data_IF_722544022867
#
_entry.id   IF_722544022867
#
_cell.length_a   1.000
_cell.length_b   1.000
_cell.length_c   1.000
_cell.angle_alpha   90.00
_cell.angle_beta   90.00
_cell.angle_gamma   90.00
#
_symmetry.space_group_name_H-M   'P 1'
#
loop_
_entity.id
_entity.type
_entity.pdbx_description
1 polymer ?
#
# COMPACT_ATOMS: atom_id res chain seq x y z
N UNK A 1 41.30 -17.21 -21.52
CA UNK A 1 41.22 -16.68 -20.57
C UNK A 1 40.62 -15.28 -20.76
N UNK A 2 39.25 -14.80 -20.98
CA UNK A 2 38.77 -13.57 -20.98
C UNK A 2 39.02 -12.76 -20.03
N UNK A 3 39.79 -11.88 -20.92
CA UNK A 3 40.80 -10.25 -20.09
C UNK A 3 40.00 -10.22 -19.09
N UNK A 4 40.08 -9.78 -17.88
CA UNK A 4 39.50 -9.28 -16.90
C UNK A 4 39.06 -7.68 -17.35
N UNK A 5 39.89 -7.24 -18.02
CA UNK A 5 39.29 -5.12 -19.07
C UNK A 5 38.15 -5.40 -19.10
N UNK A 6 37.53 -6.46 -19.76
CA UNK A 6 35.90 -6.59 -20.15
C UNK A 6 35.05 -6.55 -19.23
N UNK A 7 35.43 -7.39 -18.46
CA UNK A 7 34.46 -7.61 -17.09
C UNK A 7 34.06 -6.26 -16.34
N UNK A 8 35.06 -5.82 -16.17
CA UNK A 8 34.79 -4.72 -15.35
C UNK A 8 33.81 -3.19 -15.51
N UNK A 9 34.36 -2.87 -16.96
CA UNK A 9 32.93 -2.11 -17.43
C UNK A 9 31.37 -2.57 -17.33
N UNK A 10 31.97 -3.62 -17.59
CA UNK A 10 30.03 -4.41 -17.71
C UNK A 10 29.42 -4.32 -16.31
N UNK A 11 30.60 -4.47 -15.74
CA UNK A 11 30.16 -4.87 -13.91
C UNK A 11 29.73 -3.55 -13.47
N UNK A 12 30.69 -2.81 -14.10
CA UNK A 12 30.40 -1.14 -13.69
C UNK A 12 29.40 -0.16 -14.16
N UNK A 13 28.91 -0.89 -15.50
CA UNK A 13 27.62 -0.48 -15.65
C UNK A 13 26.66 -1.15 -15.09
N UNK A 14 26.24 -2.54 -15.02
CA UNK A 14 25.10 -3.14 -14.23
C UNK A 14 25.29 -2.70 -12.85
N UNK A 15 26.61 -2.19 -11.69
CA UNK A 15 26.85 -1.59 -10.87
C UNK A 15 25.91 0.04 -10.97
N UNK A 16 26.28 0.04 -11.73
CA UNK A 16 25.53 2.20 -12.10
C UNK A 16 24.23 1.97 -12.27
N UNK A 17 23.69 0.66 -13.26
CA UNK A 17 22.08 0.24 -13.33
C UNK A 17 21.55 -0.01 -11.97
N UNK A 18 22.00 -0.59 -11.20
CA UNK A 18 21.16 -1.32 -10.28
C UNK A 18 21.45 0.23 -8.86
N UNK A 19 22.76 0.96 -8.79
CA UNK A 19 22.95 2.43 -8.25
C UNK A 19 21.68 3.48 -8.14
N UNK A 20 21.33 3.30 -9.83
CA UNK A 20 20.20 4.37 -10.33
C UNK A 20 18.95 3.38 -9.92
N UNK A 21 19.19 2.32 -9.81
CA UNK A 21 17.66 1.46 -9.68
C UNK A 21 17.61 1.17 -8.14
N UNK A 22 17.61 2.61 -7.65
CA UNK A 22 16.94 3.16 -6.30
C UNK A 22 15.48 4.01 -7.35
N UNK A 23 14.38 3.37 -7.58
CA UNK A 23 14.03 3.95 -8.32
C UNK A 23 13.24 5.33 -7.69
N UNK A 24 13.60 6.37 -8.46
CA UNK A 24 13.28 7.82 -7.77
C UNK A 24 11.66 7.57 -8.04
N UNK A 25 11.27 8.29 -6.85
CA UNK A 25 9.62 8.36 -7.25
C UNK A 25 9.00 8.59 -8.25
N UNK A 26 8.55 7.73 -9.01
CA UNK A 26 7.74 8.14 -9.94
C UNK A 26 6.50 9.16 -9.62
N UNK A 27 6.69 10.21 -10.60
CA UNK A 27 5.63 11.56 -10.37
C UNK A 27 4.44 10.89 -10.98
N UNK A 28 3.51 11.14 -10.56
CA UNK A 28 1.70 10.45 -11.31
C UNK A 28 1.88 10.29 -12.60
N UNK A 29 2.34 11.55 -13.67
CA UNK A 29 2.38 11.27 -15.04
C UNK A 29 3.24 10.17 -15.38
N UNK A 30 4.45 9.78 -14.93
CA UNK A 30 5.37 9.08 -14.97
C UNK A 30 4.83 7.35 -14.73
N UNK A 31 3.94 7.43 -13.84
CA UNK A 31 3.04 6.10 -13.18
C UNK A 31 1.76 5.62 -14.43
N UNK A 32 1.28 7.03 -14.97
CA UNK A 32 0.62 6.89 -15.78
C UNK A 32 0.98 6.31 -17.18
N UNK A 33 2.62 7.07 -17.60
CA UNK A 33 2.89 6.29 -18.90
C UNK A 33 3.43 5.27 -18.72
N UNK A 34 3.96 4.77 -17.68
CA UNK A 34 4.51 3.36 -17.77
C UNK A 34 3.93 2.15 -17.54
N UNK A 35 4.21 1.63 -19.15
CA UNK A 35 3.49 0.03 -19.19
C UNK A 35 4.30 -1.20 -19.11
N UNK A 36 5.21 -1.39 -18.47
CA UNK A 36 5.99 -2.77 -17.76
C UNK A 36 6.31 -2.19 -16.57
N UNK A 37 6.24 -3.16 -15.62
CA UNK A 37 6.43 -3.22 -14.13
C UNK A 37 6.55 -4.30 -13.65
N UNK A 38 7.54 -4.06 -12.90
CA UNK A 38 7.99 -5.58 -12.02
C UNK A 38 6.98 -5.62 -10.60
N UNK A 39 7.03 -6.40 -10.22
CA UNK A 39 5.98 -6.96 -9.03
C UNK A 39 6.42 -5.68 -7.94
N UNK A 40 7.59 -5.72 -7.55
CA UNK A 40 7.78 -4.94 -6.47
C UNK A 40 7.64 -3.23 -7.09
N UNK A 41 7.84 -2.89 -8.55
CA UNK A 41 7.65 -1.63 -8.79
C UNK A 41 5.71 -1.39 -8.91
N UNK A 42 5.24 -2.47 -8.68
CA UNK A 42 3.75 -2.19 -9.27
C UNK A 42 3.33 -1.66 -7.51
N UNK A 43 3.97 -2.95 -6.79
CA UNK A 43 4.04 -2.74 -5.39
C UNK A 43 3.87 -1.65 -4.64
N UNK A 44 5.71 -1.01 -4.47
CA UNK A 44 5.63 0.12 -4.35
C UNK A 44 4.59 1.31 -4.73
N UNK A 45 4.77 1.42 -6.27
CA UNK A 45 3.62 2.86 -6.97
C UNK A 45 2.43 2.41 -6.55
N UNK A 46 1.47 1.09 -6.48
CA UNK A 46 -0.06 1.39 -5.46
C UNK A 46 0.24 1.64 -4.16
N UNK A 47 1.07 1.54 -3.29
CA UNK A 47 0.99 2.34 -1.94
C UNK A 47 1.60 3.54 -1.90
N UNK A 48 2.43 3.96 -2.66
CA UNK A 48 2.54 5.53 -2.64
C UNK A 48 1.30 6.16 -3.25
N UNK A 49 0.50 5.52 -4.35
CA UNK A 49 -0.74 6.32 -4.17
C UNK A 49 -1.81 6.28 -3.33
N UNK A 50 -1.52 5.20 -2.51
CA UNK A 50 -2.43 5.43 -1.00
C UNK A 50 -2.31 6.53 -0.13
N UNK A 51 -0.61 7.04 -0.19
CA UNK A 51 -0.34 8.01 0.62
C UNK A 51 -1.65 9.76 0.98
N UNK A 52 -1.56 9.82 2.29
CA UNK A 52 -2.44 11.04 2.68
C UNK A 52 -1.66 12.20 1.00
N UNK A 53 -0.55 12.40 1.59
CA UNK A 53 -0.13 13.39 0.66
C UNK A 53 0.32 13.31 -1.39
N UNK A 54 -0.30 11.96 -1.64
CA UNK A 54 -0.20 11.55 -3.06
C UNK A 54 -1.43 12.68 -4.01
N UNK A 55 -1.20 13.14 -5.08
CA UNK A 55 -1.41 14.17 -5.85
C UNK A 55 -3.10 13.70 -5.99
N UNK A 56 -4.13 13.86 -5.29
CA UNK A 56 -5.24 14.31 -5.09
C UNK A 56 -6.04 14.27 -6.58
N UNK A 57 -5.26 15.05 -7.70
CA UNK A 57 -6.17 15.25 -8.96
C UNK A 57 -5.92 13.89 -9.63
N UNK A 58 -4.65 13.32 -9.74
CA UNK A 58 -4.08 12.27 -10.45
C UNK A 58 -4.55 10.96 -9.64
N UNK A 59 -4.71 10.53 -8.17
CA UNK A 59 -4.72 9.70 -7.47
C UNK A 59 -5.68 8.76 -8.33
N UNK A 60 -6.98 8.81 -8.69
CA UNK A 60 -8.01 7.81 -8.98
C UNK A 60 -7.79 7.45 -10.69
N UNK A 61 -6.65 8.49 -11.31
CA UNK A 61 -6.18 7.67 -12.54
C UNK A 61 -4.97 6.89 -12.66
N UNK A 62 -4.42 7.20 -11.63
CA UNK A 62 -3.15 6.22 -11.04
C UNK A 62 -3.26 5.60 -10.28
N UNK A 63 -4.24 5.06 -9.10
CA UNK A 63 -4.99 3.97 -9.35
C UNK A 63 -5.45 2.77 -10.14
N UNK A 64 -6.70 3.57 -10.79
CA UNK A 64 -7.32 2.61 -11.67
C UNK A 64 -6.08 2.17 -12.83
N UNK A 65 -5.19 2.91 -13.20
CA UNK A 65 -4.04 2.14 -14.34
C UNK A 65 -3.66 1.34 -13.43
N UNK A 66 -2.79 1.35 -12.32
CA UNK A 66 -1.85 0.52 -11.70
C UNK A 66 -3.06 -0.77 -11.49
N UNK A 67 -4.15 -0.62 -11.08
CA UNK A 67 -4.76 -2.08 -10.57
C UNK A 67 -5.17 -2.52 -11.74
N UNK A 68 -5.18 -2.39 -13.40
CA UNK A 68 -5.19 -3.06 -14.33
C UNK A 68 -3.99 -3.52 -15.04
N UNK A 69 -3.17 -2.79 -14.07
CA UNK A 69 -1.90 -3.75 -14.25
C UNK A 69 -2.09 -5.04 -13.49
N UNK A 70 -1.87 -4.51 -11.96
CA UNK A 70 -2.65 -6.04 -11.08
C UNK A 70 -3.16 -6.98 -11.82
N UNK A 71 -4.51 -6.56 -12.49
CA UNK A 71 -5.34 -7.56 -12.99
C UNK A 71 -4.43 -8.87 -13.79
N UNK A 72 -3.85 -8.27 -14.52
CA UNK A 72 -2.89 -9.16 -15.90
C UNK A 72 -2.00 -10.07 -14.87
N UNK A 73 -1.42 -9.95 -13.88
CA UNK A 73 -0.92 -10.79 -13.45
C UNK A 73 -1.08 -12.50 -13.07
N UNK A 74 -0.60 -13.20 -12.30
CA UNK A 74 -0.99 -14.98 -12.10
C UNK A 74 -1.67 -13.69 -10.97
N UNK A 75 -1.81 -15.35 -10.05
CA UNK A 75 -2.33 -15.32 -8.51
C UNK A 75 -1.34 -14.67 -7.34
N UNK A 76 -0.54 -15.22 -7.86
CA UNK A 76 0.53 -15.45 -6.94
C UNK A 76 1.50 -14.08 -7.33
N UNK A 77 1.72 -13.32 -8.45
CA UNK A 77 2.20 -11.98 -8.00
C UNK A 77 1.20 -11.17 -7.53
N UNK A 78 -0.14 -11.30 -8.25
CA UNK A 78 -1.33 -10.35 -7.33
C UNK A 78 -0.87 -10.21 -5.89
N UNK A 79 -1.02 -12.08 -5.53
CA UNK A 79 -0.82 -11.70 -3.85
C UNK A 79 0.39 -11.02 -3.49
N UNK A 80 1.94 -11.22 -4.10
CA UNK A 80 3.20 -10.46 -3.95
C UNK A 80 2.55 -8.97 -3.95
N UNK A 81 2.09 -8.57 -4.93
CA UNK A 81 2.10 -6.92 -5.04
C UNK A 81 1.27 -6.32 -4.30
N UNK A 82 0.22 -6.78 -3.72
CA UNK A 82 -0.58 -6.51 -2.63
C UNK A 82 -0.30 -5.99 -1.39
N UNK A 83 0.56 -7.22 -0.83
CA UNK A 83 1.33 -7.42 -0.04
C UNK A 83 2.51 -6.32 0.38
N UNK A 84 2.87 -6.14 -0.51
CA UNK A 84 3.84 -5.09 -0.96
C UNK A 84 3.24 -3.29 -0.82
N UNK A 85 2.50 -3.73 -1.50
CA UNK A 85 1.39 -2.11 -1.64
C UNK A 85 1.30 -1.35 -0.24
N UNK A 86 0.78 -2.78 0.54
CA UNK A 86 0.53 -2.12 1.89
C UNK A 86 1.39 -2.17 3.11
N UNK A 87 2.58 -3.08 2.75
CA UNK A 87 3.70 -2.75 3.54
C UNK A 87 4.24 -1.27 3.12
N UNK A 88 4.20 -0.73 1.80
CA UNK A 88 4.92 0.31 1.38
C UNK A 88 3.64 1.50 1.80
N UNK A 89 2.86 1.35 1.62
CA UNK A 89 1.71 2.67 2.17
C UNK A 89 1.41 2.54 3.49
N UNK A 90 2.00 1.49 4.32
CA UNK A 90 1.98 1.89 6.06
C UNK A 90 3.61 2.60 6.44
N UNK A 91 4.50 2.02 5.91
CA UNK A 91 5.78 2.72 5.88
C UNK A 91 5.55 3.90 5.45
N UNK A 92 5.46 4.29 4.35
CA UNK A 92 5.35 5.94 4.50
C UNK A 92 4.09 6.65 5.06
N UNK A 93 2.83 6.35 5.35
CA UNK A 93 2.26 7.11 6.43
C UNK A 93 2.82 7.10 7.91
N UNK A 94 3.35 6.04 7.75
CA UNK A 94 4.28 6.03 9.39
C UNK A 94 5.31 7.34 9.28
N UNK A 95 5.86 6.68 8.49
CA UNK A 95 7.27 8.01 8.30
C UNK A 95 6.59 9.41 8.32
N UNK A 96 5.39 9.56 7.54
CA UNK A 96 4.89 10.71 7.27
C UNK A 96 4.41 11.21 8.54
N UNK A 97 3.54 10.88 9.28
CA UNK A 97 3.07 10.66 10.65
C UNK A 97 4.51 11.05 11.65
N UNK A 98 5.12 10.60 11.81
CA UNK A 98 6.68 10.58 12.94
C UNK A 98 6.86 12.10 12.00
N UNK A 99 7.29 12.57 10.65
CA UNK A 99 7.70 13.45 10.42
C UNK A 99 6.76 14.90 10.61
N UNK A 100 6.04 14.84 10.99
CA UNK A 100 4.60 16.21 11.41
C UNK A 100 4.47 16.70 12.70
N UNK A 101 4.47 18.13 12.92
CA UNK A 101 4.15 18.26 14.35
C UNK A 101 3.17 18.03 14.73
N UNK A 102 3.04 18.10 16.16
CA UNK A 102 2.04 17.34 16.92
C UNK A 102 0.79 17.78 16.72
N UNK A 103 0.17 19.10 16.69
CA UNK A 103 -1.04 19.62 16.24
C UNK A 103 -1.46 19.37 14.54
N UNK A 104 -0.81 19.17 13.48
CA UNK A 104 -0.95 18.51 12.41
C UNK A 104 -0.90 16.82 12.18
N UNK A 105 -0.42 16.13 13.04
CA UNK A 105 -0.65 14.80 13.15
C UNK A 105 -1.98 14.61 13.87
N UNK A 106 -2.21 15.28 14.98
CA UNK A 106 -3.59 14.77 15.83
C UNK A 106 -4.87 15.40 13.90
N UNK A 107 -4.60 16.20 13.83
CA UNK A 107 -5.61 16.84 12.67
C UNK A 107 -5.53 15.25 11.65
N UNK A 108 -4.27 15.04 11.22
CA UNK A 108 -4.47 13.76 10.10
C UNK A 108 -4.99 12.82 10.72
N UNK A 109 -4.57 12.37 12.08
CA UNK A 109 -5.55 11.40 12.95
C UNK A 109 -7.25 11.17 12.96
N UNK A 110 -7.24 12.41 12.98
CA UNK A 110 -9.10 12.75 13.30
C UNK A 110 -9.42 12.45 11.92
N UNK A 111 -8.74 12.95 10.69
CA UNK A 111 -9.70 12.73 9.44
C UNK A 111 -9.34 11.28 8.99
N UNK A 112 -8.28 10.20 9.79
CA UNK A 112 -8.13 8.95 9.50
C UNK A 112 -8.99 7.83 10.36
N UNK A 113 -9.51 8.21 11.40
CA UNK A 113 -11.00 8.14 12.15
C UNK A 113 -11.92 8.47 11.73
N UNK A 114 -12.04 9.54 11.25
CA UNK A 114 -13.78 9.80 10.35
C UNK A 114 -14.14 8.82 9.09
N UNK A 115 -12.55 9.22 8.38
CA UNK A 115 -12.81 8.17 7.48
C UNK A 115 -13.10 6.90 7.62
N UNK A 116 -12.59 6.05 8.51
CA UNK A 116 -12.28 4.57 9.02
C UNK A 116 -14.03 4.65 9.94
N UNK A 117 -14.73 5.67 9.93
CA UNK A 117 -16.11 6.08 10.45
C UNK A 117 -17.11 5.57 9.24
N UNK A 118 -16.71 6.56 8.27
CA UNK A 118 -17.56 6.42 7.62
C UNK A 118 -17.45 4.95 6.05
N UNK A 119 -16.32 4.60 6.41
CA UNK A 119 -16.28 3.17 5.63
C UNK A 119 -16.92 2.19 6.20
N UNK A 120 -16.75 2.20 7.65
CA UNK A 120 -17.71 1.48 8.29
C UNK A 120 -19.22 1.27 8.36
N UNK A 121 -19.43 2.53 8.59
CA UNK A 121 -20.86 2.96 8.25
C UNK A 121 -22.19 2.70 6.79
N UNK A 122 -20.95 2.37 5.86
CA UNK A 122 -21.01 2.24 4.45
C UNK A 122 -21.30 1.23 4.06
N UNK A 123 -20.13 0.20 4.88
CA UNK A 123 -20.35 -1.48 4.86
C UNK A 123 -21.49 -1.94 5.70
N UNK A 124 -21.72 -1.09 6.72
CA UNK A 124 -22.66 -1.58 7.68
C UNK A 124 -24.42 -1.73 6.93
N UNK A 125 -24.13 -0.89 6.34
CA UNK A 125 -25.70 -0.48 5.85
C UNK A 125 -25.37 -0.55 4.47
N UNK A 126 -24.61 -1.65 3.32
CA UNK A 126 -24.19 -2.40 2.22
C UNK A 126 -25.69 -3.31 2.29
N UNK A 127 -26.15 -3.66 0.98
CA UNK A 127 -27.19 -4.63 1.08
C UNK A 127 -26.25 -6.07 1.31
N UNK A 128 -26.72 -7.04 1.19
CA UNK A 128 -26.29 -8.11 2.16
C UNK A 128 -25.47 -8.99 1.09
N UNK A 129 -25.93 -8.76 -0.19
CA UNK A 129 -25.44 -9.81 -1.37
C UNK A 129 -23.90 -9.15 -1.62
N UNK A 130 -24.01 -7.54 -1.55
CA UNK A 130 -22.72 -6.69 -1.73
C UNK A 130 -21.29 -7.50 -0.30
N UNK A 131 -22.54 -7.22 0.88
CA UNK A 131 -21.17 -7.89 1.85
C UNK A 131 -21.02 -8.84 1.83
N UNK A 132 -21.79 -10.02 0.88
CA UNK A 132 -21.15 -11.37 1.03
C UNK A 132 -20.22 -11.19 -0.38
N UNK A 133 -20.02 -10.68 -1.66
CA UNK A 133 -19.20 -10.05 -2.45
C UNK A 133 -17.88 -10.30 -1.52
N UNK A 134 -17.95 -9.18 -0.45
CA UNK A 134 -16.60 -8.58 0.17
C UNK A 134 -16.31 -9.64 0.41
N UNK A 135 -17.03 -10.53 1.45
CA UNK A 135 -16.57 -11.65 2.66
C UNK A 135 -16.31 -12.84 1.84
N UNK A 136 -16.25 -13.03 0.67
CA UNK A 136 -15.92 -14.70 -0.41
C UNK A 136 -14.30 -13.45 -1.06
N UNK A 137 -14.32 -12.20 -0.76
CA UNK A 137 -13.20 -11.71 -1.68
C UNK A 137 -11.88 -11.32 -0.23
N UNK A 138 -12.68 -11.40 0.69
CA UNK A 138 -11.59 -11.57 2.00
C UNK A 138 -11.19 -12.55 2.39
N UNK A 139 -12.30 -13.64 1.92
CA UNK A 139 -11.62 -15.39 2.13
C UNK A 139 -10.70 -15.74 1.83
N UNK A 140 -9.78 -15.19 0.55
CA UNK A 140 -8.85 -15.16 -0.23
C UNK A 140 -7.51 -15.14 0.05
N UNK A 141 -6.39 -16.22 -0.45
CA UNK A 141 -5.36 -16.41 0.14
C UNK A 141 -4.83 -14.78 0.32
N UNK A 142 -4.88 -13.69 -0.89
CA UNK A 142 -4.42 -12.70 -1.48
C UNK A 142 -4.70 -11.77 -0.23
N UNK A 143 -5.66 -11.74 0.53
CA UNK A 143 -6.76 -10.72 1.11
C UNK A 143 -6.17 -10.87 2.59
N UNK A 144 -5.73 -12.64 3.13
CA UNK A 144 -5.06 -13.09 4.47
C UNK A 144 -4.05 -13.16 4.87
N UNK A 145 -3.03 -13.05 3.57
CA UNK A 145 -1.78 -12.11 3.01
C UNK A 145 -1.85 -11.05 3.68
N UNK A 146 -2.63 -9.93 3.02
CA UNK A 146 -2.67 -8.84 3.14
C UNK A 146 -2.68 -8.26 4.69
N UNK A 147 -3.61 -9.50 5.36
CA UNK A 147 -4.17 -8.72 6.68
C UNK A 147 -2.96 -9.46 7.62
N UNK A 148 -2.25 -10.13 7.38
CA UNK A 148 -0.82 -10.44 7.95
C UNK A 148 -0.29 -9.54 8.24
N UNK A 149 0.17 -8.65 6.81
CA UNK A 149 1.07 -7.52 7.06
C UNK A 149 0.80 -6.89 7.60
N UNK A 150 -0.82 -6.33 7.57
CA UNK A 150 -1.40 -5.06 8.64
C UNK A 150 -1.13 -5.44 10.53
N UNK A 151 -1.06 -6.75 10.01
CA UNK A 151 -0.73 -7.09 12.14
C UNK A 151 0.41 -6.99 12.91
N UNK A 152 1.56 -7.10 11.30
CA UNK A 152 2.59 -6.84 11.57
C UNK A 152 3.11 -5.73 11.88
N UNK A 153 2.71 -4.60 10.87
CA UNK A 153 2.85 -3.27 11.23
C UNK A 153 2.25 -2.87 12.74
N UNK A 154 1.54 -3.50 12.68
CA UNK A 154 0.57 -3.38 14.24
C UNK A 154 1.28 -3.53 15.34
N UNK A 155 1.53 -4.40 15.42
CA UNK A 155 2.90 -5.29 16.46
C UNK A 155 4.18 -4.75 16.53
N UNK A 156 5.11 -4.93 15.20
CA UNK A 156 5.90 -4.63 15.00
C UNK A 156 6.30 -3.65 14.38
N UNK A 157 5.76 -2.76 13.94
CA UNK A 157 6.04 -1.16 13.37
C UNK A 157 5.58 0.38 14.63
N UNK A 158 4.58 0.06 15.17
CA UNK A 158 4.52 0.84 15.91
C UNK A 158 4.81 0.99 17.51
N UNK A 159 5.07 2.40 17.30
CA UNK A 159 5.35 2.13 19.30
C UNK A 159 4.06 2.26 19.89
N UNK A 160 3.95 1.85 21.28
CA UNK A 160 2.96 2.04 21.95
C UNK A 160 2.24 3.13 22.40
N UNK A 161 2.72 4.56 22.39
CA UNK A 161 2.14 5.98 21.99
C UNK A 161 1.37 5.94 20.59
N UNK A 162 1.78 5.31 19.23
CA UNK A 162 1.28 5.68 18.07
C UNK A 162 0.38 4.08 18.08
N UNK A 163 -0.14 3.19 18.91
CA UNK A 163 -0.67 2.14 18.97
C UNK A 163 -1.91 2.96 19.62
N UNK A 164 -1.58 3.83 20.88
CA UNK A 164 -2.62 4.75 21.76
C UNK A 164 -3.79 5.80 20.44
N UNK A 165 -2.63 6.59 19.53
CA UNK A 165 -3.56 7.31 18.55
C UNK A 165 -3.69 6.34 17.66
N UNK A 166 -3.23 5.42 17.41
CA UNK A 166 -4.31 4.46 16.24
C UNK A 166 -5.59 4.07 16.60
N UNK A 167 -5.43 3.59 17.90
CA UNK A 167 -6.32 3.22 18.40
C UNK A 167 -7.81 3.14 17.84
N UNK A 168 -8.63 4.02 18.07
CA UNK A 168 -9.95 4.59 17.51
C UNK A 168 -10.04 4.12 16.39
N UNK A 169 -8.87 4.29 15.39
CA UNK A 169 -9.17 4.05 14.17
C UNK A 169 -8.70 2.47 14.24
N UNK A 170 -8.20 1.71 14.46
CA UNK A 170 -8.01 -0.13 14.73
C UNK A 170 -9.23 -0.55 14.61
N UNK A 171 -9.95 0.02 15.75
CA UNK A 171 -11.21 -0.91 16.38
C UNK A 171 -12.42 -0.63 15.55
N UNK A 172 -12.48 0.63 14.54
CA UNK A 172 -13.18 0.66 13.68
C UNK A 172 -13.03 -0.18 12.11
N UNK A 173 -11.80 -0.23 12.41
CA UNK A 173 -11.58 -1.23 10.77
C UNK A 173 -11.95 -2.50 11.34
N UNK A 174 -11.33 -2.98 12.66
CA UNK A 174 -11.91 -4.75 12.81
C UNK A 174 -13.42 -4.64 13.19
N UNK A 175 -13.96 -3.44 13.49
CA UNK A 175 -15.20 -3.63 13.28
C UNK A 175 -16.54 -3.43 11.65
N UNK A 176 -15.35 -3.25 10.90
CA UNK A 176 -15.79 -3.25 9.88
C UNK A 176 -16.14 -4.83 9.14
N UNK A 177 -14.80 -5.61 9.88
CA UNK A 177 -14.42 -7.03 8.98
C UNK A 177 -15.28 -7.36 9.99
N UNK A 178 -15.57 -7.52 10.80
CA UNK A 178 -16.97 -8.10 12.16
C UNK A 178 -18.01 -7.79 11.11
N UNK A 179 -18.39 -7.03 10.73
CA UNK A 179 -19.51 -6.80 9.94
C UNK A 179 -19.55 -7.70 8.71
N UNK A 180 -18.50 -8.01 8.31
CA UNK A 180 -18.29 -8.90 6.76
C UNK A 180 -18.20 -10.13 7.20
N UNK A 181 -18.24 -10.50 8.52
CA UNK A 181 -17.98 -12.06 9.13
C UNK A 181 -18.98 -12.36 9.76
N UNK A 182 -20.29 -11.57 9.76
CA UNK A 182 -21.51 -11.61 10.21
C UNK A 182 -22.70 -12.22 9.50
#
# INVERSE_FOLDING_TARGET
MLPLAVLTPILLAIGIFLLLDKPEPLAPKDMLAKTQWTSDELGRALGRSMSPHFDRNQRSNVQRHLYQQVKNLSPEERRQVNVAAVHYAIDETLAQLRAMPGDKRREMMDKLNDRAFDNYMKIQNMPESKRQELRNALDSEGAKAVGGEIVNAVYGKLTPAERGELGPTIKLWIKTIDVLEK
#
